data_IF_460668061166
#
_entry.id   IF_460668061166
#
_cell.length_a   1.000
_cell.length_b   1.000
_cell.length_c   1.000
_cell.angle_alpha   90.00
_cell.angle_beta   90.00
_cell.angle_gamma   90.00
#
_symmetry.space_group_name_H-M   'P 1'
#
loop_
_entity.id
_entity.type
_entity.pdbx_description
1 polymer ?
#
# COMPACT_ATOMS: atom_id res chain seq x y z
N UNK A 1 38.55 -2.81 -23.51
CA UNK A 1 37.15 -2.80 -23.51
C UNK A 1 36.10 -4.00 -23.35
N UNK A 2 35.27 -3.75 -22.58
CA UNK A 2 34.62 -4.62 -21.70
C UNK A 2 33.18 -5.14 -23.25
N UNK A 3 33.37 -6.00 -23.43
CA UNK A 3 32.79 -6.74 -24.59
C UNK A 3 31.11 -6.23 -24.09
N UNK A 4 30.07 -6.20 -25.53
CA UNK A 4 28.58 -6.60 -24.75
C UNK A 4 28.29 -7.72 -24.35
N UNK A 5 29.04 -9.05 -24.46
CA UNK A 5 28.46 -10.03 -24.20
C UNK A 5 28.94 -10.28 -23.04
N UNK A 6 30.09 -9.65 -22.09
CA UNK A 6 30.51 -9.86 -20.84
C UNK A 6 29.35 -8.86 -19.69
N UNK A 7 29.09 -7.60 -20.51
CA UNK A 7 28.10 -6.44 -20.15
C UNK A 7 26.65 -7.53 -19.66
N UNK A 8 26.03 -7.91 -20.84
CA UNK A 8 24.72 -8.83 -20.52
C UNK A 8 24.69 -10.00 -19.70
N UNK A 9 26.10 -10.65 -20.13
CA UNK A 9 26.31 -11.66 -18.26
C UNK A 9 26.41 -11.54 -16.91
N UNK A 10 26.90 -10.12 -17.07
CA UNK A 10 26.56 -9.49 -15.64
C UNK A 10 25.34 -9.01 -14.95
N UNK A 11 24.77 -8.18 -15.99
CA UNK A 11 23.17 -7.67 -16.09
C UNK A 11 22.47 -9.22 -15.64
N UNK A 12 22.70 -10.25 -16.53
CA UNK A 12 22.02 -11.59 -16.07
C UNK A 12 21.79 -12.07 -14.60
N UNK A 13 23.17 -12.29 -14.16
CA UNK A 13 23.91 -12.74 -13.17
C UNK A 13 23.12 -11.82 -12.18
N UNK A 14 22.99 -10.51 -11.97
CA UNK A 14 22.30 -9.58 -11.17
C UNK A 14 20.58 -10.15 -11.16
N UNK A 15 20.31 -9.61 -12.20
CA UNK A 15 18.89 -9.98 -12.27
C UNK A 15 18.53 -11.24 -11.68
N UNK A 16 19.26 -12.64 -11.82
CA UNK A 16 18.94 -13.92 -11.10
C UNK A 16 18.75 -13.35 -9.84
N UNK A 17 19.91 -12.75 -9.58
CA UNK A 17 19.60 -12.79 -7.80
C UNK A 17 18.40 -11.88 -7.41
N UNK A 18 18.20 -10.50 -8.15
CA UNK A 18 17.17 -9.84 -7.79
C UNK A 18 15.74 -11.03 -7.60
N UNK A 19 15.73 -11.78 -8.60
CA UNK A 19 14.43 -13.04 -8.98
C UNK A 19 14.12 -13.57 -8.23
N UNK A 20 13.87 -13.30 -6.67
CA UNK A 20 13.24 -14.10 -5.96
C UNK A 20 11.88 -14.76 -5.69
N UNK A 21 10.67 -13.84 -6.83
CA UNK A 21 9.84 -13.95 -7.12
C UNK A 21 8.94 -13.57 -7.76
N UNK A 22 8.03 -13.90 -8.16
CA UNK A 22 7.38 -14.03 -9.81
C UNK A 22 7.27 -12.51 -9.89
N UNK A 23 6.76 -12.18 -9.00
CA UNK A 23 5.90 -10.82 -8.99
C UNK A 23 6.67 -9.49 -9.46
N UNK A 24 8.10 -9.97 -9.18
CA UNK A 24 9.14 -8.51 -9.15
C UNK A 24 9.48 -8.21 -10.53
N UNK A 25 9.70 -9.60 -11.39
CA UNK A 25 10.31 -9.53 -13.04
C UNK A 25 10.56 -8.02 -13.59
N UNK A 26 9.80 -7.53 -13.79
CA UNK A 26 10.19 -5.96 -14.73
C UNK A 26 10.56 -5.08 -13.58
N UNK A 27 10.73 -5.35 -12.37
CA UNK A 27 11.45 -4.41 -11.51
C UNK A 27 13.07 -4.83 -11.14
N UNK A 28 13.35 -6.20 -11.41
CA UNK A 28 14.12 -6.82 -11.29
C UNK A 28 14.84 -6.70 -12.44
N UNK A 29 14.46 -6.60 -13.81
CA UNK A 29 14.98 -5.92 -14.76
C UNK A 29 15.77 -4.75 -14.86
N UNK A 30 15.08 -3.65 -14.43
CA UNK A 30 15.67 -2.39 -14.72
C UNK A 30 16.69 -2.42 -13.24
N UNK A 31 16.37 -2.75 -12.02
CA UNK A 31 16.92 -2.51 -11.36
C UNK A 31 18.88 -3.36 -11.66
N UNK A 32 18.62 -4.74 -12.55
CA UNK A 32 19.68 -5.16 -12.66
C UNK A 32 20.42 -4.39 -13.65
N UNK A 33 19.71 -3.47 -14.49
CA UNK A 33 20.18 -2.63 -15.67
C UNK A 33 21.31 -1.51 -14.55
N UNK A 34 20.62 -0.60 -13.78
CA UNK A 34 20.97 0.17 -13.19
C UNK A 34 22.53 -0.05 -12.09
N UNK A 35 22.85 -1.52 -11.44
CA UNK A 35 23.40 -2.09 -11.10
C UNK A 35 24.16 -2.44 -11.48
N UNK A 36 24.47 -2.79 -13.01
CA UNK A 36 25.30 -3.19 -13.73
C UNK A 36 26.07 -1.78 -13.99
N UNK A 37 25.28 -1.22 -14.38
CA UNK A 37 26.01 0.54 -14.90
C UNK A 37 26.77 0.88 -13.37
N UNK A 38 26.11 0.98 -12.46
CA UNK A 38 27.02 1.36 -10.69
C UNK A 38 28.32 0.49 -10.82
N UNK A 39 28.25 -0.78 -11.03
CA UNK A 39 29.43 -1.54 -10.99
C UNK A 39 30.26 -1.89 -11.50
N UNK A 40 30.26 -1.44 -13.30
CA UNK A 40 31.30 -0.95 -14.29
C UNK A 40 31.71 0.47 -13.97
N UNK A 41 31.07 1.75 -13.48
CA UNK A 41 31.18 2.96 -13.60
C UNK A 41 32.38 2.84 -12.26
N UNK A 42 31.89 2.10 -11.19
CA UNK A 42 33.06 1.81 -10.12
C UNK A 42 34.40 1.29 -10.31
N UNK A 43 34.00 0.19 -11.03
CA UNK A 43 35.64 -0.77 -11.13
C UNK A 43 36.40 0.00 -12.35
N UNK A 44 35.96 0.75 -13.51
CA UNK A 44 36.49 1.00 -14.64
C UNK A 44 36.60 2.33 -14.70
N UNK A 45 35.60 3.60 -14.05
CA UNK A 45 35.74 4.55 -13.82
C UNK A 45 36.54 5.64 -12.79
N UNK A 46 35.56 5.16 -11.64
CA UNK A 46 36.18 6.00 -9.77
C UNK A 46 36.72 4.38 -9.57
N UNK A 47 36.97 3.46 -9.73
CA UNK A 47 37.92 2.83 -9.03
C UNK A 47 38.18 3.02 -7.55
N UNK A 48 36.97 3.02 -6.78
CA UNK A 48 36.87 3.28 -5.33
C UNK A 48 36.23 1.99 -4.89
N UNK A 49 35.83 0.90 -5.80
CA UNK A 49 35.13 -0.10 -5.52
C UNK A 49 33.43 -0.25 -4.30
N UNK A 50 33.41 1.20 -4.57
CA UNK A 50 31.92 1.45 -3.58
C UNK A 50 30.68 1.10 -4.81
N UNK A 51 30.20 0.28 -5.27
CA UNK A 51 28.88 0.06 -5.93
C UNK A 51 27.72 -0.29 -4.88
N UNK A 52 26.63 0.01 -5.25
CA UNK A 52 25.63 -0.45 -4.58
C UNK A 52 25.33 -2.27 -4.72
N UNK A 53 25.57 -2.84 -3.42
CA UNK A 53 24.96 -4.35 -3.10
C UNK A 53 23.79 -4.63 -3.71
N UNK A 54 23.35 -6.02 -4.08
CA UNK A 54 22.62 -6.46 -4.44
C UNK A 54 21.23 -6.31 -3.46
N UNK A 55 21.72 -6.76 -1.67
CA UNK A 55 21.21 -6.78 -0.82
C UNK A 55 20.57 -5.17 -0.35
N UNK A 56 21.52 -3.76 -0.38
CA UNK A 56 20.91 -2.63 -0.56
C UNK A 56 19.42 -2.23 -1.84
N UNK A 57 19.90 -2.44 -2.63
CA UNK A 57 19.20 -3.14 -4.17
C UNK A 57 17.34 -3.49 -3.80
N UNK A 58 17.57 -4.97 -3.23
CA UNK A 58 16.29 -5.17 -2.42
C UNK A 58 15.46 -4.78 -1.49
N UNK A 59 16.35 -3.77 -0.66
CA UNK A 59 15.81 -2.97 0.57
C UNK A 59 15.03 -1.59 -0.20
N UNK A 60 15.15 -1.39 -1.44
CA UNK A 60 14.45 -0.16 -2.35
C UNK A 60 13.40 -1.17 -3.01
N UNK A 61 13.44 -2.33 -3.75
CA UNK A 61 12.39 -3.53 -4.05
C UNK A 61 11.29 -3.48 -3.21
N UNK A 62 11.69 -3.61 -2.07
CA UNK A 62 10.76 -3.85 -0.86
C UNK A 62 9.95 -3.11 -0.16
N UNK A 63 10.43 -1.66 -0.04
CA UNK A 63 10.07 -0.56 -0.13
C UNK A 63 9.17 0.16 -0.83
N UNK A 64 8.83 -0.28 -2.37
CA UNK A 64 8.23 -0.09 -3.22
C UNK A 64 7.19 -0.61 -3.11
N UNK A 65 7.41 -1.90 -3.07
CA UNK A 65 6.06 -2.93 -2.98
C UNK A 65 5.33 -3.35 -1.71
N UNK A 66 5.39 -2.30 -0.70
CA UNK A 66 4.82 -2.52 0.39
C UNK A 66 3.39 -1.70 0.31
N UNK A 67 3.46 -0.59 -0.86
CA UNK A 67 2.32 0.09 -1.40
C UNK A 67 1.34 -1.02 -2.31
N UNK A 68 1.49 -1.92 -2.05
CA UNK A 68 0.15 -2.53 -2.92
C UNK A 68 -0.76 -1.83 -3.84
N UNK A 69 -1.17 -2.12 -4.91
CA UNK A 69 -2.73 -1.46 -5.37
C UNK A 69 -3.66 -1.13 -4.89
N UNK A 70 -3.86 -2.73 -3.73
CA UNK A 70 -4.83 -2.76 -2.87
C UNK A 70 -4.59 -1.61 -1.83
N UNK A 71 -3.27 -1.38 -1.49
CA UNK A 71 -3.14 -0.57 -0.10
C UNK A 71 -3.06 0.97 -0.80
N UNK A 72 -2.70 1.30 -1.52
CA UNK A 72 -3.21 2.81 -2.59
C UNK A 72 -4.40 2.72 -2.61
N UNK A 73 -5.50 1.66 -2.65
CA UNK A 73 -6.42 1.61 -2.76
C UNK A 73 -7.47 2.03 -1.49
N UNK A 74 -7.19 1.37 -0.32
CA UNK A 74 -7.12 1.74 0.85
C UNK A 74 -6.87 2.94 1.58
N UNK A 75 -5.83 3.44 1.35
CA UNK A 75 -5.61 4.89 1.43
C UNK A 75 -6.68 5.64 0.86
N UNK A 76 -6.72 5.57 -0.36
CA UNK A 76 -7.39 6.77 -1.14
C UNK A 76 -9.13 6.83 -1.02
N UNK A 77 -9.59 5.20 -0.72
CA UNK A 77 -10.57 5.53 0.17
C UNK A 77 -10.86 6.16 1.61
N UNK A 78 -10.27 6.22 2.35
CA UNK A 78 -9.90 6.67 3.76
C UNK A 78 -10.29 8.13 3.53
N UNK A 79 -8.62 8.36 2.96
CA UNK A 79 -9.13 9.94 2.53
C UNK A 79 -10.08 10.43 1.95
N UNK A 80 -10.57 9.99 1.11
CA UNK A 80 -12.57 10.50 0.40
C UNK A 80 -13.20 10.10 1.58
N UNK A 81 -13.41 9.52 2.54
CA UNK A 81 -13.82 8.90 3.71
C UNK A 81 -14.04 10.48 4.35
N UNK A 82 -12.70 10.80 4.88
CA UNK A 82 -12.21 11.78 5.29
C UNK A 82 -12.52 12.97 5.23
N UNK A 83 -12.50 13.16 3.99
CA UNK A 83 -12.76 14.23 2.62
C UNK A 83 -14.14 14.65 2.78
N UNK A 84 -15.05 13.68 3.04
CA UNK A 84 -16.78 13.70 2.75
C UNK A 84 -17.23 13.28 3.74
N UNK A 85 -16.55 13.57 5.19
CA UNK A 85 -17.75 13.47 6.22
C UNK A 85 -18.75 13.81 6.26
N UNK A 86 -19.29 14.68 5.97
CA UNK A 86 -20.52 15.06 5.73
C UNK A 86 -21.40 14.12 5.03
N UNK A 87 -21.08 13.29 4.01
CA UNK A 87 -21.62 12.59 3.13
C UNK A 87 -21.70 11.10 3.99
N UNK A 88 -21.13 10.87 5.03
CA UNK A 88 -21.71 9.74 5.90
C UNK A 88 -22.15 10.31 7.33
N UNK A 89 -22.36 11.41 7.24
CA UNK A 89 -23.57 12.06 8.35
C UNK A 89 -24.67 11.36 8.78
N UNK A 90 -25.65 10.75 9.23
CA UNK A 90 -27.06 10.95 9.24
C UNK A 90 -27.83 11.78 9.06
N UNK A 91 -27.34 13.12 9.58
CA UNK A 91 -28.58 14.75 9.53
C UNK A 91 -28.41 15.47 8.62
N UNK A 92 -27.38 15.12 7.32
CA UNK A 92 -26.88 15.96 6.47
C UNK A 92 -28.62 15.49 5.17
N UNK A 93 -28.41 16.73 4.42
CA UNK A 93 -29.51 16.53 3.45
C UNK A 93 -28.82 15.72 1.91
N UNK A 94 -27.69 16.72 2.09
CA UNK A 94 -26.78 16.28 0.85
C UNK A 94 -27.00 14.18 0.38
N UNK A 95 -26.15 13.97 -0.97
CA UNK A 95 -26.50 12.69 -1.61
C UNK A 95 -25.69 12.19 -0.63
N UNK A 96 -26.06 10.60 0.17
CA UNK A 96 -25.23 10.10 1.15
C UNK A 96 -24.11 8.83 0.09
N UNK A 97 -23.56 8.49 0.78
CA UNK A 97 -22.21 7.89 0.43
C UNK A 97 -22.23 6.68 1.59
N UNK A 98 -22.45 6.93 2.66
CA UNK A 98 -22.79 5.62 3.51
C UNK A 98 -22.99 6.22 4.55
N UNK A 99 -22.26 5.75 6.03
CA UNK A 99 -22.62 5.76 7.09
C UNK A 99 -21.27 5.61 8.30
N UNK A 100 -20.62 6.27 8.91
CA UNK A 100 -19.66 6.14 10.06
C UNK A 100 -20.26 4.74 10.86
N UNK A 101 -20.11 3.38 11.66
CA UNK A 101 -20.27 3.01 13.08
C UNK A 101 -19.58 1.66 13.01
N UNK A 102 -19.19 1.88 14.72
CA UNK A 102 -18.65 0.89 15.45
C UNK A 102 -17.12 1.18 14.69
N UNK A 103 -16.32 2.19 14.85
CA UNK A 103 -15.14 1.93 14.05
C UNK A 103 -15.28 1.01 12.10
N UNK A 104 -16.54 1.24 11.25
CA UNK A 104 -16.15 1.32 10.25
C UNK A 104 -16.74 2.00 9.37
N UNK A 105 -16.76 2.43 8.20
CA UNK A 105 -17.05 3.28 7.23
C UNK A 105 -17.67 2.18 6.10
N UNK A 106 -19.52 2.15 6.92
CA UNK A 106 -20.54 1.64 6.16
C UNK A 106 -20.45 1.95 5.04
N UNK A 107 -20.12 1.64 3.30
CA UNK A 107 -19.84 2.66 2.18
C UNK A 107 -20.89 1.73 1.35
N UNK A 108 -21.89 2.53 0.24
CA UNK A 108 -23.01 2.39 -0.31
C UNK A 108 -22.19 1.54 -1.24
N UNK A 109 -22.71 0.43 -1.50
CA UNK A 109 -22.15 -0.29 -2.85
C UNK A 109 -21.86 0.53 -4.18
N UNK A 110 -22.47 1.95 -4.61
CA UNK A 110 -23.11 2.47 -5.83
C UNK A 110 -21.60 3.28 -5.34
N UNK A 111 -21.48 4.31 -4.27
CA UNK A 111 -20.56 4.80 -3.77
C UNK A 111 -19.23 4.37 -4.03
N UNK A 112 -19.10 2.97 -3.49
CA UNK A 112 -17.74 2.11 -3.62
C UNK A 112 -17.36 1.86 -4.91
N UNK A 113 -18.31 1.82 -5.84
CA UNK A 113 -18.07 1.42 -7.36
C UNK A 113 -17.50 2.76 -8.24
N UNK A 114 -18.23 3.77 -7.44
CA UNK A 114 -17.74 5.37 -7.87
C UNK A 114 -15.83 5.66 -7.50
N UNK A 115 -15.68 5.07 -6.34
CA UNK A 115 -14.62 5.62 -5.85
C UNK A 115 -13.91 4.46 -6.01
N UNK A 116 -13.79 3.49 -6.54
CA UNK A 116 -12.86 2.75 -7.04
C UNK A 116 -12.43 2.94 -8.50
N UNK A 117 -13.71 3.26 -9.73
CA UNK A 117 -13.38 3.95 -10.71
C UNK A 117 -12.90 5.12 -10.58
N UNK A 118 -13.07 6.19 -9.74
CA UNK A 118 -12.46 7.39 -9.63
C UNK A 118 -10.61 7.12 -9.45
N UNK A 119 -10.16 6.15 -8.29
CA UNK A 119 -9.30 5.59 -8.68
C UNK A 119 -8.38 4.81 -9.51
N UNK A 120 -9.47 4.51 -10.25
CA UNK A 120 -8.39 3.22 -11.07
C UNK A 120 -7.88 1.84 -10.96
N UNK A 121 -9.20 1.50 -9.77
CA UNK A 121 -8.99 0.41 -8.33
C UNK A 121 -9.65 -0.59 -9.43
N UNK A 122 -9.14 -2.14 -8.98
CA UNK A 122 -9.92 -2.84 -9.06
C UNK A 122 -10.67 -3.46 -7.98
N UNK A 123 -12.36 -3.12 -7.82
CA UNK A 123 -12.68 -3.36 -6.42
C UNK A 123 -12.72 -4.69 -6.09
N UNK A 124 -13.27 -6.05 -7.05
CA UNK A 124 -12.70 -7.24 -7.40
C UNK A 124 -11.52 -7.47 -6.67
N UNK A 125 -10.35 -7.04 -6.88
CA UNK A 125 -8.87 -7.01 -5.97
C UNK A 125 -8.48 -6.31 -4.94
N UNK A 126 -9.24 -5.57 -4.72
CA UNK A 126 -9.16 -4.84 -3.30
C UNK A 126 -9.98 -5.73 -2.19
N UNK A 127 -11.70 -5.77 -2.36
CA UNK A 127 -12.13 -6.72 -1.70
C UNK A 127 -11.80 -7.87 -1.10
N UNK A 128 -10.72 -8.29 -2.44
CA UNK A 128 -10.37 -10.07 -1.67
C UNK A 128 -8.98 -9.86 -0.87
N UNK A 129 -8.34 -8.70 -0.80
CA UNK A 129 -7.22 -8.07 -0.66
C UNK A 129 -7.37 -7.65 1.20
N UNK A 130 -8.77 -6.73 1.19
CA UNK A 130 -9.11 -6.36 2.41
C UNK A 130 -9.95 -7.55 3.65
N UNK A 131 -10.16 -8.46 2.63
CA UNK A 131 -10.85 -9.55 3.24
C UNK A 131 -9.77 -10.24 4.15
N UNK A 132 -8.91 -10.53 3.24
CA UNK A 132 -7.52 -11.07 3.64
C UNK A 132 -6.86 -10.55 4.92
N UNK A 133 -6.81 -9.23 4.80
CA UNK A 133 -6.27 -8.59 5.88
C UNK A 133 -6.80 -8.00 7.43
N UNK A 134 -8.09 -8.59 7.06
CA UNK A 134 -9.11 -8.31 8.30
C UNK A 134 -9.56 -7.25 8.07
N UNK A 135 -9.69 -6.46 6.95
CA UNK A 135 -9.88 -4.99 7.30
C UNK A 135 -11.81 -4.55 6.90
N UNK A 136 -12.37 -6.14 6.10
CA UNK A 136 -13.75 -6.54 5.60
C UNK A 136 -14.16 -6.87 6.97
N UNK A 137 -15.68 -6.46 6.96
CA UNK A 137 -17.01 -7.04 8.28
C UNK A 137 -17.67 -7.62 6.85
N UNK A 138 -17.70 -9.18 6.82
CA UNK A 138 -18.03 -10.32 5.93
C UNK A 138 -19.49 -10.87 6.46
N UNK A 139 -20.25 -11.35 5.80
CA UNK A 139 -21.25 -11.93 6.31
C UNK A 139 -22.05 -12.80 5.55
N UNK A 140 -21.76 -14.32 5.60
CA UNK A 140 -22.37 -15.56 5.06
C UNK A 140 -21.11 -15.77 3.89
N UNK A 141 -19.93 -15.41 4.00
CA UNK A 141 -18.91 -15.59 2.65
C UNK A 141 -19.42 -14.24 1.55
N UNK A 142 -20.04 -13.38 2.19
CA UNK A 142 -20.33 -12.25 1.02
C UNK A 142 -19.66 -11.40 1.60
N UNK A 143 -18.22 -10.64 0.23
CA UNK A 143 -17.51 -9.16 0.65
C UNK A 143 -18.73 -7.67 1.07
N UNK A 144 -19.97 -8.14 0.91
CA UNK A 144 -20.59 -6.93 1.14
C UNK A 144 -21.56 -7.59 2.12
N UNK A 145 -22.51 -6.51 3.10
CA UNK A 145 -23.51 -6.80 3.94
C UNK A 145 -24.75 -5.72 3.54
N UNK A 146 -25.62 -6.39 4.11
CA UNK A 146 -26.98 -5.41 4.17
C UNK A 146 -27.22 -4.48 5.10
N UNK A 147 -27.87 -3.29 5.13
CA UNK A 147 -28.37 -2.44 5.87
C UNK A 147 -29.20 -1.84 6.10
N UNK A 148 -30.41 -1.89 7.06
CA UNK A 148 -31.41 -0.85 7.17
C UNK A 148 -31.07 0.83 7.22
N UNK A 149 -31.53 1.17 5.99
CA UNK A 149 -31.41 2.66 6.02
C UNK A 149 -32.79 3.30 5.62
N UNK A 150 -33.50 4.50 6.78
CA UNK A 150 -34.08 4.60 5.94
C UNK A 150 -35.95 4.15 5.89
N UNK A 151 -35.81 2.91 6.30
CA UNK A 151 -36.64 1.99 5.99
C UNK A 151 -36.44 1.06 4.99
N UNK A 152 -35.23 1.61 4.01
CA UNK A 152 -34.85 0.33 2.69
C UNK A 152 -33.57 0.00 3.12
N UNK A 153 -33.60 -1.14 2.72
CA UNK A 153 -32.08 -1.95 3.01
C UNK A 153 -30.89 -1.40 1.39
N UNK A 154 -29.94 -1.69 2.02
CA UNK A 154 -29.13 -1.16 1.13
C UNK A 154 -28.01 -1.52 1.23
N UNK A 155 -26.96 -2.76 0.01
CA UNK A 155 -26.29 -3.34 0.58
C UNK A 155 -24.61 -2.42 0.51
N UNK A 156 -24.40 -2.73 1.44
CA UNK A 156 -22.76 -1.76 1.87
C UNK A 156 -21.48 -2.69 1.44
N UNK A 157 -20.51 -2.34 1.34
CA UNK A 157 -19.36 -2.42 2.15
C UNK A 157 -18.73 -2.38 3.67
N UNK A 158 -18.39 -3.24 4.75
CA UNK A 158 -18.29 -2.24 5.39
C UNK A 158 -16.67 -2.56 5.65
N UNK A 159 -15.68 -1.08 5.68
CA UNK A 159 -14.60 -0.91 5.42
C UNK A 159 -14.01 -0.82 7.25
N UNK A 160 -13.04 -1.71 8.08
CA UNK A 160 -12.64 -0.77 8.81
C UNK A 160 -11.53 0.38 8.80
N UNK A 161 -11.94 1.37 9.39
CA UNK A 161 -11.35 2.93 9.91
C UNK A 161 -10.18 2.54 10.73
N UNK A 162 -8.92 2.28 10.53
CA UNK A 162 -7.99 2.39 11.47
C UNK A 162 -8.04 3.36 12.54
N UNK A 163 -8.35 3.76 13.47
CA UNK A 163 -8.39 4.42 14.50
C UNK A 163 -7.11 4.66 14.83
N UNK A 164 -6.32 5.61 14.60
CA UNK A 164 -5.15 6.53 14.95
C UNK A 164 -4.71 5.76 16.14
N UNK A 165 -3.59 5.43 16.44
CA UNK A 165 -3.11 4.96 17.20
C UNK A 165 -2.98 5.75 18.79
N UNK A 166 -4.03 5.86 19.63
CA UNK A 166 -3.99 6.86 20.46
C UNK A 166 -2.51 7.10 20.75
N UNK A 167 -2.21 8.41 20.59
CA UNK A 167 -0.59 8.77 21.18
C UNK A 167 -0.55 8.47 22.40
N UNK A 168 -0.36 7.15 23.19
CA UNK A 168 0.01 6.82 24.72
C UNK A 168 1.35 7.93 25.05
N UNK A 169 1.35 8.85 25.43
CA UNK A 169 2.63 10.12 25.92
C UNK A 169 3.64 9.05 26.74
N UNK A 170 4.61 8.53 26.08
CA UNK A 170 5.76 7.67 26.76
C UNK A 170 5.78 8.93 28.53
N UNK A 171 5.76 8.32 29.01
CA UNK A 171 6.19 9.45 30.71
C UNK A 171 7.41 9.07 30.32
N UNK A 172 8.11 10.63 30.29
CA UNK A 172 9.33 10.84 30.25
C UNK A 172 9.95 10.33 31.75
N UNK A 173 10.73 9.10 31.68
CA UNK A 173 11.39 9.01 33.24
C UNK A 173 12.38 10.86 32.86
N UNK A 174 12.27 11.15 33.59
CA UNK A 174 12.91 11.94 34.49
C UNK A 174 14.23 12.28 34.50
N UNK A 175 15.32 11.46 33.48
CA UNK A 175 16.87 11.44 33.97
C UNK A 175 17.27 12.55 34.99
N UNK A 176 17.38 12.02 36.31
CA UNK A 176 18.10 13.20 37.32
C UNK A 176 19.52 13.27 36.58
N UNK A 177 19.87 14.49 36.17
CA UNK A 177 21.34 14.34 35.74
C UNK A 177 21.99 14.75 36.85
N UNK A 178 22.86 14.03 37.96
CA UNK A 178 23.49 14.49 38.65
C UNK A 178 24.51 15.68 38.57
N UNK A 179 24.35 16.63 39.15
CA UNK A 179 25.47 17.38 38.53
C UNK A 179 26.40 17.62 40.50
N UNK A 180 27.52 16.85 40.46
CA UNK A 180 28.56 17.30 40.89
C UNK A 180 29.54 18.79 40.59
#
# INVERSE_FOLDING_TARGET
>A
DMGKEEICRIQKELQAELMNDDKMQKQAISLSIVLTADKIATERLFKDGEYISVDEAKEVLVDRNELSDNERCYRFILDKVNMNEHRFDATTKCEKWGMIQKGYALIFNAAFDELCREGEFSKKSFLSWANRKGLLQTQGGQMTKNKKVSGSTVRCVWLRIEEEPEFVPVESEQMEIPFD
#
